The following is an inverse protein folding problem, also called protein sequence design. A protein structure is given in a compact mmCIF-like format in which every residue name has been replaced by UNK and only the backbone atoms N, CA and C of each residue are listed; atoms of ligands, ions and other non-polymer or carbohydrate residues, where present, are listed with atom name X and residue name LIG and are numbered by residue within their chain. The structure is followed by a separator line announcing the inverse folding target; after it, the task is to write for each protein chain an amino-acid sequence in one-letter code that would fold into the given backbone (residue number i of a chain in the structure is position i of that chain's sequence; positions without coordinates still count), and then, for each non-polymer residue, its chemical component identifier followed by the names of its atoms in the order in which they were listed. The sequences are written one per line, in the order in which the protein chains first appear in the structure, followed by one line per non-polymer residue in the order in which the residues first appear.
data_IF_406593551498
#
_entry.id   IF_406593551498
#
_cell.length_a   1.000
_cell.length_b   1.000
_cell.length_c   1.000
_cell.angle_alpha   90.00
_cell.angle_beta   90.00
_cell.angle_gamma   90.00
#
_symmetry.space_group_name_H-M   'P 1'
#
loop_
_entity.id
_entity.type
_entity.pdbx_description
1 polymer ?
#
# COMPACT_ATOMS: atom_id res chain seq x y z
N UNK A 1 13.88 8.15 -12.39
CA UNK A 1 12.45 9.20 -12.18
C UNK A 1 11.25 8.37 -12.41
N UNK A 2 10.85 7.51 -12.93
CA UNK A 2 9.95 6.78 -12.82
C UNK A 2 9.21 6.19 -11.44
N UNK A 3 10.65 4.98 -11.07
CA UNK A 3 10.43 4.44 -9.55
C UNK A 3 10.09 5.97 -8.29
N UNK A 4 11.33 6.66 -8.45
CA UNK A 4 10.79 8.22 -7.17
C UNK A 4 9.66 8.40 -7.41
N UNK A 5 8.91 8.90 -8.37
CA UNK A 5 7.88 9.31 -8.70
C UNK A 5 6.82 8.61 -8.29
N UNK A 6 6.77 7.28 -8.94
CA UNK A 6 5.51 6.04 -8.05
C UNK A 6 5.87 6.13 -6.68
N UNK A 7 6.74 6.10 -5.82
CA UNK A 7 7.18 5.89 -4.53
C UNK A 7 6.45 7.07 -3.88
N UNK A 8 6.67 8.51 -4.14
CA UNK A 8 6.15 10.23 -4.31
C UNK A 8 4.26 9.58 -3.52
N UNK A 9 4.20 9.60 -4.49
CA UNK A 9 2.68 9.26 -5.04
C UNK A 9 2.22 7.85 -3.98
N UNK A 10 2.40 6.96 -4.14
CA UNK A 10 2.64 5.56 -2.76
C UNK A 10 1.94 6.28 -1.44
N UNK A 11 3.32 7.34 -1.04
CA UNK A 11 3.60 7.43 0.21
C UNK A 11 2.42 8.42 0.25
N UNK A 12 2.04 9.78 -0.55
CA UNK A 12 1.16 10.69 -0.57
C UNK A 12 -0.75 9.55 0.04
N UNK A 13 -0.42 8.43 -1.03
CA UNK A 13 -1.69 7.36 -0.24
C UNK A 13 -1.81 6.91 0.64
N UNK A 14 -0.54 6.39 1.45
CA UNK A 14 0.01 6.25 2.30
C UNK A 14 -0.60 6.84 3.86
N UNK A 15 -0.05 7.73 3.75
CA UNK A 15 -0.40 9.11 4.40
C UNK A 15 -1.60 9.59 4.69
N UNK A 16 -2.20 9.78 3.60
CA UNK A 16 -3.99 9.94 3.71
C UNK A 16 -4.81 9.00 3.99
N UNK A 17 -4.81 7.55 3.86
CA UNK A 17 -5.14 6.71 4.54
C UNK A 17 -4.90 6.29 6.35
N UNK A 18 -3.70 7.16 6.64
CA UNK A 18 -3.26 7.09 8.41
C UNK A 18 -4.01 7.95 8.74
N UNK A 19 -4.91 8.99 8.04
CA UNK A 19 -5.64 10.17 8.85
C UNK A 19 -6.68 9.16 9.93
N UNK A 20 -7.07 10.06 10.58
CA UNK A 20 -8.53 9.54 11.51
C UNK A 20 -9.67 9.52 10.11
N UNK A 21 -10.19 8.49 10.87
CA UNK A 21 -11.58 8.54 10.34
C UNK A 21 -13.06 8.61 11.06
N UNK A 22 -13.83 9.70 10.93
CA UNK A 22 -14.38 10.01 11.50
C UNK A 22 -16.17 9.08 11.10
N UNK A 23 -16.52 8.15 11.80
CA UNK A 23 -17.59 7.12 11.28
C UNK A 23 -18.72 7.64 12.33
N UNK A 24 -19.74 8.40 11.50
CA UNK A 24 -20.81 8.62 12.11
C UNK A 24 -21.92 7.16 12.37
N UNK A 25 -21.83 6.84 13.48
CA UNK A 25 -22.75 5.27 14.03
C UNK A 25 -24.35 5.92 14.34
N UNK A 26 -25.42 5.37 14.37
CA UNK A 26 -26.81 5.25 14.98
C UNK A 26 -26.73 4.37 15.94
N UNK A 27 -26.30 3.93 17.21
CA UNK A 27 -26.70 3.54 18.19
C UNK A 27 -28.45 3.12 18.82
N UNK A 28 -28.48 4.58 18.44
CA UNK A 28 -30.23 4.76 18.75
C UNK A 28 -31.00 5.99 17.97
N UNK A 29 -32.47 5.28 17.72
CA UNK A 29 -32.99 6.52 16.76
C UNK A 29 -32.93 7.55 17.67
N UNK A 30 -32.22 8.81 17.26
CA UNK A 30 -32.49 9.98 17.77
C UNK A 30 -30.86 10.37 18.55
N UNK A 31 -30.30 9.97 18.24
CA UNK A 31 -28.29 10.02 19.04
C UNK A 31 -27.59 9.39 17.93
N UNK A 32 -27.02 10.38 17.44
CA UNK A 32 -25.37 10.26 16.60
C UNK A 32 -24.31 9.90 17.60
N UNK A 33 -23.81 8.63 17.30
CA UNK A 33 -22.15 8.19 18.22
C UNK A 33 -21.06 8.91 16.86
N UNK A 34 -20.07 9.67 17.14
CA UNK A 34 -18.78 9.64 16.71
C UNK A 34 -18.17 8.59 17.21
N UNK A 35 -17.49 8.03 16.15
CA UNK A 35 -16.53 7.27 16.10
C UNK A 35 -15.29 7.60 15.62
N UNK A 36 -14.25 7.58 16.32
CA UNK A 36 -12.89 8.10 16.01
C UNK A 36 -12.41 6.55 15.39
N UNK A 37 -12.04 6.03 13.86
CA UNK A 37 -11.28 5.41 13.75
C UNK A 37 -9.75 5.24 12.59
N UNK A 38 -9.07 4.79 13.06
CA UNK A 38 -7.49 4.73 12.49
C UNK A 38 -7.15 3.16 11.66
N UNK A 39 -6.98 3.49 10.81
CA UNK A 39 -6.59 2.47 10.00
C UNK A 39 -5.03 3.39 9.39
N UNK A 40 -4.46 1.93 9.01
CA UNK A 40 -2.87 2.30 7.89
C UNK A 40 -2.48 1.60 7.13
N UNK A 41 -2.22 1.37 5.67
CA UNK A 41 -1.81 0.80 4.29
C UNK A 41 -0.40 0.43 4.85
N UNK A 42 -0.13 -0.57 4.33
CA UNK A 42 1.31 -1.03 3.86
C UNK A 42 1.27 -1.51 2.12
N UNK A 43 1.65 -0.47 0.95
CA UNK A 43 1.61 -0.33 -0.33
C UNK A 43 2.85 -1.15 -0.93
N UNK A 44 2.83 -2.19 -1.91
CA UNK A 44 3.38 -2.57 -2.69
C UNK A 44 3.58 -1.66 -3.83
N UNK A 45 4.64 -1.55 -4.53
CA UNK A 45 4.93 -0.77 -5.80
C UNK A 45 6.28 -1.34 -7.10
N UNK A 46 5.52 -1.62 -7.75
CA UNK A 46 6.15 -2.36 -8.86
C UNK A 46 6.28 -1.02 -10.26
N UNK A 47 7.23 -1.23 -10.74
CA UNK A 47 7.43 0.18 -12.22
C UNK A 47 7.98 -1.37 -13.37
N UNK A 48 7.26 -1.21 -14.33
CA UNK A 48 7.28 -1.86 -15.80
C UNK A 48 7.47 -1.50 -16.57
N UNK A 49 8.31 -1.72 -17.70
CA UNK A 49 8.47 -1.91 -18.85
C UNK A 49 7.40 -2.63 -19.50
N UNK A 50 6.85 -1.83 -20.19
CA UNK A 50 5.36 -2.58 -21.29
C UNK A 50 6.07 -4.24 -22.39
N UNK A 51 6.92 -4.80 -22.36
CA UNK A 51 7.43 -5.59 -23.31
C UNK A 51 8.52 -6.68 -22.88
N UNK A 52 7.93 -6.47 -21.57
CA UNK A 52 8.55 -8.08 -21.11
C UNK A 52 8.01 -8.69 -19.90
N UNK A 53 6.42 -8.23 -19.48
CA UNK A 53 6.07 -8.98 -18.48
C UNK A 53 4.50 -9.33 -18.41
N UNK A 54 3.63 -10.29 -18.15
CA UNK A 54 2.38 -10.15 -18.48
C UNK A 54 1.55 -9.47 -17.23
N UNK A 55 0.06 -9.31 -17.28
CA UNK A 55 -0.56 -8.40 -16.15
C UNK A 55 -0.09 -9.12 -14.91
N UNK A 56 -0.49 -10.23 -15.14
CA UNK A 56 -0.41 -11.18 -13.69
C UNK A 56 0.74 -11.07 -13.06
N UNK A 57 1.85 -11.26 -13.37
CA UNK A 57 2.87 -10.83 -13.12
C UNK A 57 3.35 -9.74 -12.55
N UNK A 58 2.83 -8.68 -12.86
CA UNK A 58 3.06 -6.93 -12.21
C UNK A 58 2.23 -7.32 -11.21
N UNK A 59 1.25 -7.75 -11.51
CA UNK A 59 0.09 -7.71 -10.05
C UNK A 59 0.62 -8.33 -9.03
N UNK A 60 1.40 -9.59 -8.90
CA UNK A 60 1.95 -10.16 -8.39
C UNK A 60 3.10 -9.69 -7.70
N UNK A 61 3.98 -9.29 -8.05
CA UNK A 61 5.23 -8.67 -8.03
C UNK A 61 4.92 -7.25 -6.96
N UNK A 62 3.31 -6.53 -7.25
CA UNK A 62 2.68 -5.54 -6.40
C UNK A 62 2.45 -6.16 -5.25
N UNK A 63 2.18 -7.25 -5.12
CA UNK A 63 1.68 -8.43 -4.00
C UNK A 63 3.06 -8.47 -3.09
N UNK A 64 3.79 -9.00 -3.66
CA UNK A 64 4.93 -9.36 -3.05
C UNK A 64 5.64 -8.12 -2.15
N UNK A 65 5.75 -7.07 -3.16
CA UNK A 65 6.01 -5.91 -2.12
C UNK A 65 5.34 -5.40 -0.80
N UNK A 66 3.95 -5.58 -1.15
CA UNK A 66 3.21 -5.16 -0.17
C UNK A 66 3.34 -6.18 0.97
N UNK A 67 3.34 -7.18 1.16
CA UNK A 67 3.49 -8.36 1.80
C UNK A 67 5.45 -8.16 2.89
N UNK A 68 5.99 -7.68 1.63
CA UNK A 68 7.50 -7.16 2.33
C UNK A 68 7.25 -6.27 2.85
N UNK A 69 6.53 -4.82 2.84
CA UNK A 69 5.74 -3.88 3.49
C UNK A 69 5.29 -4.49 5.23
N UNK A 70 4.20 -5.16 4.91
CA UNK A 70 3.44 -5.77 6.48
C UNK A 70 4.65 -6.81 7.05
N UNK A 71 5.35 -7.46 6.50
CA UNK A 71 6.58 -8.00 6.88
C UNK A 71 7.58 -7.30 7.66
N UNK A 72 8.06 -6.09 7.64
CA UNK A 72 8.57 -5.40 7.88
C UNK A 72 8.46 -4.01 8.51
N UNK A 73 6.97 -4.46 9.19
CA UNK A 73 6.69 -3.47 10.12
C UNK A 73 5.12 -2.62 10.11
N UNK A 74 4.61 -3.66 8.87
CA UNK A 74 3.42 -2.40 8.18
C UNK A 74 3.36 -1.32 8.00
N UNK A 75 2.58 -0.23 7.40
CA UNK A 75 2.51 1.43 7.61
C UNK A 75 3.62 1.79 6.98
N UNK A 76 4.19 1.58 5.61
CA UNK A 76 5.30 1.66 4.90
C UNK A 76 4.59 1.02 3.00
N UNK A 77 5.68 2.18 2.59
CA UNK A 77 5.96 1.74 0.90
C UNK A 77 6.95 0.85 0.98
N UNK A 78 6.98 0.10 -0.25
CA UNK A 78 7.57 -0.98 -0.51
C UNK A 78 7.86 -1.10 -1.81
N UNK A 79 8.89 -0.57 -2.81
CA UNK A 79 9.69 -1.02 -4.32
C UNK A 79 9.45 -2.60 -3.99
N UNK A 80 8.89 -2.99 -5.48
CA UNK A 80 9.46 -4.55 -5.80
C UNK A 80 10.40 -4.77 -5.86
N UNK A 81 11.40 -5.39 -5.19
CA UNK A 81 13.07 -5.83 -5.84
C UNK A 81 13.26 -7.07 -6.15
N UNK A 82 13.12 -7.26 -7.08
CA UNK A 82 13.43 -8.75 -7.70
C UNK A 82 14.62 -9.49 -6.64
N UNK A 83 14.83 -10.81 -6.42
CA UNK A 83 15.61 -11.54 -5.98
C UNK A 83 16.71 -11.44 -6.09
N UNK A 84 17.73 -11.28 -5.45
CA UNK A 84 19.12 -11.10 -5.81
C UNK A 84 19.65 -12.45 -6.47
N UNK A 85 19.73 -12.62 -7.95
CA UNK A 85 20.24 -14.04 -8.39
C UNK A 85 21.11 -14.54 -7.27
N UNK A 86 20.39 -15.59 -6.81
CA UNK A 86 21.06 -16.55 -6.07
C UNK A 86 22.46 -17.12 -6.94
N UNK A 87 23.43 -16.65 -6.81
CA UNK A 87 24.69 -17.10 -7.59
C UNK A 87 24.90 -18.78 -6.83
N UNK A 88 24.62 -19.80 -7.63
CA UNK A 88 24.74 -21.27 -7.61
C UNK A 88 24.96 -21.68 -8.59
#
# INVERSE_FOLDING_TARGET
ASQSQSLIIAEKIRVSLEQPYVLLGHEQPGAAVRIEHHCTASIGVVVFKGQTKSQDAVLEQADQAMYQAKAAGRNMVRLYEPPALANA
#
